data_IF_212828767089
#
_entry.id   IF_212828767089
#
_cell.length_a   1.000
_cell.length_b   1.000
_cell.length_c   1.000
_cell.angle_alpha   90.00
_cell.angle_beta   90.00
_cell.angle_gamma   90.00
#
_symmetry.space_group_name_H-M   'P 1'
#
loop_
_entity.id
_entity.type
_entity.pdbx_description
1 polymer ?
#
# COMPACT_ATOMS: atom_id res chain seq x y z
N UNK A 1 20.30 -6.78 -39.94
CA UNK A 1 20.65 -5.74 -38.81
C UNK A 1 22.10 -5.79 -37.83
N UNK A 2 22.52 -4.94 -37.82
CA UNK A 2 23.72 -4.71 -36.65
C UNK A 2 23.58 -4.71 -35.78
N UNK A 3 24.40 -5.52 -34.96
CA UNK A 3 24.18 -5.85 -33.51
C UNK A 3 24.85 -4.40 -33.00
N UNK A 4 24.14 -3.86 -32.15
CA UNK A 4 24.61 -2.63 -31.36
C UNK A 4 26.30 -2.95 -30.46
N UNK A 5 27.04 -2.16 -30.29
CA UNK A 5 28.22 -2.08 -29.59
C UNK A 5 27.48 -2.85 -28.39
N UNK A 6 27.08 -2.06 -28.04
CA UNK A 6 26.19 -2.59 -26.36
C UNK A 6 26.36 -3.85 -26.25
N UNK A 7 25.32 -4.51 -27.01
CA UNK A 7 24.64 -6.00 -27.26
C UNK A 7 25.63 -6.80 -27.43
N UNK A 8 26.62 -6.30 -28.43
CA UNK A 8 28.18 -7.11 -28.04
C UNK A 8 28.89 -6.82 -26.91
N UNK A 9 29.00 -6.10 -26.42
CA UNK A 9 29.38 -6.14 -25.07
C UNK A 9 28.90 -6.60 -24.14
N UNK A 10 27.93 -6.82 -24.21
CA UNK A 10 26.92 -7.82 -22.84
C UNK A 10 27.06 -9.28 -22.99
N UNK A 11 27.29 -9.17 -24.39
CA UNK A 11 27.42 -10.49 -25.08
C UNK A 11 28.80 -11.21 -24.66
N UNK A 12 29.87 -10.66 -25.02
CA UNK A 12 31.57 -10.96 -24.14
C UNK A 12 31.49 -11.12 -23.05
N UNK A 13 30.69 -9.51 -22.24
CA UNK A 13 30.99 -9.79 -20.79
C UNK A 13 30.48 -11.44 -20.30
N UNK A 14 29.04 -11.83 -20.56
CA UNK A 14 28.19 -12.79 -20.49
C UNK A 14 29.61 -14.17 -20.42
N UNK A 15 29.53 -14.67 -21.38
CA UNK A 15 30.86 -15.36 -22.34
C UNK A 15 31.91 -15.76 -21.05
N UNK A 16 32.63 -15.09 -20.99
CA UNK A 16 33.34 -14.58 -20.16
C UNK A 16 33.10 -14.92 -18.89
N UNK A 17 32.05 -14.62 -17.96
CA UNK A 17 31.36 -14.92 -17.03
C UNK A 17 31.46 -16.73 -16.68
N UNK A 18 30.78 -16.86 -17.92
CA UNK A 18 30.58 -18.72 -18.29
C UNK A 18 31.74 -19.24 -17.99
N UNK A 19 32.54 -18.68 -18.60
CA UNK A 19 34.11 -19.57 -18.98
C UNK A 19 34.56 -19.78 -17.51
N UNK A 20 34.59 -18.16 -16.93
CA UNK A 20 35.45 -18.50 -15.37
C UNK A 20 34.47 -19.03 -14.92
N UNK A 21 33.23 -19.65 -14.69
CA UNK A 21 32.62 -20.15 -13.77
C UNK A 21 32.81 -21.54 -14.10
N UNK A 22 33.05 -22.23 -15.35
CA UNK A 22 33.44 -23.51 -15.28
C UNK A 22 34.88 -23.67 -15.15
N UNK A 23 35.21 -22.38 -15.34
CA UNK A 23 37.34 -23.06 -14.83
C UNK A 23 36.85 -23.51 -13.34
N UNK A 24 36.18 -22.22 -12.40
CA UNK A 24 36.07 -22.16 -10.73
C UNK A 24 35.18 -23.79 -10.70
N UNK A 25 34.10 -24.03 -10.99
CA UNK A 25 34.01 -25.89 -11.21
C UNK A 25 34.73 -26.61 -11.70
N UNK A 26 35.46 -26.91 -12.97
CA UNK A 26 36.73 -27.73 -12.85
C UNK A 26 37.59 -27.66 -11.91
N UNK A 27 37.70 -26.59 -11.29
CA UNK A 27 38.62 -26.88 -9.87
C UNK A 27 38.11 -27.27 -8.82
N UNK A 28 37.16 -27.28 -8.30
CA UNK A 28 35.92 -27.56 -7.38
C UNK A 28 35.62 -29.43 -7.83
N UNK A 29 35.60 -29.67 -8.59
CA UNK A 29 36.06 -31.16 -9.66
C UNK A 29 36.97 -31.86 -9.16
N UNK A 30 38.47 -30.75 -9.40
CA UNK A 30 39.46 -31.99 -8.76
C UNK A 30 39.52 -31.57 -7.18
N UNK A 31 39.63 -30.66 -6.40
CA UNK A 31 39.84 -31.19 -5.32
C UNK A 31 38.31 -32.18 -4.54
N UNK A 32 37.58 -32.36 -5.10
CA UNK A 32 36.42 -33.39 -4.83
C UNK A 32 36.58 -34.77 -4.84
N UNK A 33 38.17 -35.30 -5.94
CA UNK A 33 38.54 -36.33 -6.00
C UNK A 33 39.09 -37.24 -4.58
N UNK A 34 38.82 -38.19 -4.22
CA UNK A 34 39.13 -38.67 -2.92
C UNK A 34 40.99 -39.09 -3.76
N UNK A 35 41.12 -38.52 -2.71
CA UNK A 35 42.91 -39.00 -2.98
C UNK A 35 43.19 -40.35 -3.28
N UNK A 36 43.62 -41.22 -4.50
CA UNK A 36 43.90 -42.34 -4.58
C UNK A 36 45.90 -42.45 -4.12
N UNK A 37 45.91 -42.73 -2.86
CA UNK A 37 47.31 -43.09 -2.15
C UNK A 37 48.07 -43.53 -3.48
N UNK A 38 48.68 -43.60 -3.75
CA UNK A 38 49.57 -44.01 -5.16
C UNK A 38 50.52 -45.08 -4.30
N UNK A 39 49.54 -45.78 -5.04
CA UNK A 39 49.68 -47.65 -5.33
C UNK A 39 51.18 -47.86 -5.92
N UNK A 40 52.05 -47.91 -4.63
CA UNK A 40 53.48 -48.33 -5.46
C UNK A 40 53.21 -49.55 -7.07
N UNK A 41 53.61 -49.26 -7.85
CA UNK A 41 53.74 -50.67 -8.63
C UNK A 41 54.95 -50.94 -9.07
N UNK A 42 55.56 -51.97 -7.56
CA UNK A 42 56.54 -52.46 -8.06
C UNK A 42 56.86 -53.84 -9.26
N UNK A 43 57.37 -52.48 -10.10
CA UNK A 43 57.50 -53.47 -11.28
C UNK A 43 58.90 -54.39 -11.06
N UNK A 44 58.76 -55.52 -11.37
CA UNK A 44 59.90 -56.60 -10.95
C UNK A 44 61.23 -56.56 -11.75
N UNK A 45 62.25 -56.00 -10.87
CA UNK A 45 63.56 -55.55 -11.23
C UNK A 45 64.12 -56.98 -11.89
N UNK A 46 64.10 -57.13 -13.08
CA UNK A 46 64.74 -57.98 -13.82
C UNK A 46 66.08 -58.43 -13.49
N UNK A 47 66.91 -59.55 -13.09
CA UNK A 47 68.47 -60.16 -12.76
C UNK A 47 68.94 -59.63 -13.35
N UNK A 48 70.50 -58.84 -13.52
CA UNK A 48 70.87 -58.37 -14.30
C UNK A 48 71.89 -60.06 -14.77
N UNK A 49 71.64 -59.70 -16.41
CA UNK A 49 72.70 -60.91 -16.51
C UNK A 49 73.82 -60.76 -16.36
N UNK A 50 74.30 -61.89 -16.21
CA UNK A 50 76.22 -62.31 -16.15
C UNK A 50 76.85 -62.11 -17.34
N UNK A 51 78.26 -61.91 -17.08
CA UNK A 51 78.90 -61.43 -18.08
C UNK A 51 78.95 -62.62 -19.39
N UNK A 52 79.09 -63.82 -18.49
CA UNK A 52 78.43 -65.14 -19.72
C UNK A 52 77.68 -64.89 -20.56
N UNK A 53 76.11 -64.38 -20.47
CA UNK A 53 75.14 -64.32 -21.05
C UNK A 53 75.34 -63.60 -22.41
N UNK A 54 75.78 -62.48 -21.77
CA UNK A 54 75.77 -61.11 -22.78
C UNK A 54 77.40 -61.34 -24.01
N UNK A 55 78.17 -62.07 -23.78
CA UNK A 55 79.51 -63.43 -24.72
C UNK A 55 78.30 -64.49 -25.86
N UNK A 56 77.55 -64.70 -25.74
CA UNK A 56 76.86 -65.62 -25.96
C UNK A 56 75.80 -64.91 -27.30
N UNK A 57 75.65 -63.70 -26.84
CA UNK A 57 74.94 -62.96 -28.29
C UNK A 57 75.80 -62.50 -29.35
N UNK A 58 76.83 -62.14 -28.79
CA UNK A 58 78.37 -61.92 -30.03
C UNK A 58 78.55 -62.94 -31.03
N UNK A 59 78.40 -64.04 -30.93
CA UNK A 59 79.20 -65.21 -31.13
C UNK A 59 77.98 -65.76 -32.38
N UNK A 60 77.14 -65.56 -33.08
CA UNK A 60 76.48 -64.92 -33.89
C UNK A 60 76.30 -64.13 -35.02
N UNK A 61 77.19 -64.23 -35.56
CA UNK A 61 77.67 -63.15 -36.48
C UNK A 61 76.83 -63.29 -37.78
N UNK A 62 76.12 -62.05 -38.09
CA UNK A 62 75.81 -61.47 -39.32
C UNK A 62 76.19 -60.06 -39.66
N UNK A 63 76.87 -60.41 -41.17
CA UNK A 63 78.20 -59.09 -41.60
C UNK A 63 77.12 -57.78 -42.09
N UNK A 64 77.79 -57.02 -42.16
CA UNK A 64 77.74 -55.58 -43.25
C UNK A 64 77.01 -54.65 -42.89
N UNK A 65 76.93 -53.68 -42.96
CA UNK A 65 76.57 -52.46 -43.58
C UNK A 65 74.99 -51.84 -42.97
N UNK A 66 75.58 -50.63 -42.19
CA UNK A 66 75.38 -49.35 -42.14
C UNK A 66 75.42 -48.83 -40.73
N UNK A 67 76.28 -47.78 -40.16
CA UNK A 67 76.51 -47.11 -38.86
C UNK A 67 75.67 -46.22 -39.57
N UNK A 68 74.59 -45.47 -38.82
CA UNK A 68 73.79 -44.33 -38.78
C UNK A 68 74.98 -43.65 -37.67
N UNK A 69 75.15 -42.38 -38.29
CA UNK A 69 75.81 -41.44 -37.04
C UNK A 69 74.67 -40.87 -35.73
N UNK A 70 75.40 -41.78 -34.47
CA UNK A 70 74.43 -41.23 -33.41
C UNK A 70 75.19 -40.10 -33.12
N UNK A 71 74.42 -38.78 -32.67
CA UNK A 71 74.57 -37.82 -32.40
C UNK A 71 75.65 -37.88 -30.72
N UNK A 72 76.55 -37.26 -30.57
CA UNK A 72 77.54 -37.18 -29.36
C UNK A 72 76.28 -36.69 -28.26
N UNK A 73 75.44 -37.29 -27.51
CA UNK A 73 75.14 -36.71 -26.05
C UNK A 73 76.09 -36.21 -25.28
N UNK A 74 76.68 -34.97 -25.04
CA UNK A 74 77.14 -34.63 -24.42
C UNK A 74 76.72 -34.01 -22.67
N UNK A 75 77.48 -35.30 -22.26
CA UNK A 75 76.74 -34.93 -20.74
C UNK A 75 77.08 -34.17 -19.94
N UNK A 76 76.17 -32.99 -19.51
CA UNK A 76 76.58 -31.73 -19.26
C UNK A 76 76.62 -31.97 -18.03
N UNK A 77 77.51 -32.32 -17.07
CA UNK A 77 78.29 -32.21 -15.58
C UNK A 77 78.40 -31.22 -14.94
N UNK A 78 77.14 -30.95 -14.33
CA UNK A 78 76.74 -29.65 -14.02
C UNK A 78 77.78 -29.24 -12.72
N UNK A 79 78.70 -28.69 -12.45
CA UNK A 79 79.64 -28.05 -11.07
C UNK A 79 78.57 -28.06 -9.72
N UNK A 80 78.62 -28.48 -8.42
CA UNK A 80 78.72 -28.70 -7.58
C UNK A 80 77.95 -27.21 -6.75
N UNK A 81 78.48 -26.08 -7.28
CA UNK A 81 77.78 -24.58 -7.45
C UNK A 81 76.62 -24.70 -8.42
N UNK A 82 76.21 -25.41 -9.64
CA UNK A 82 75.21 -25.18 -10.54
C UNK A 82 74.04 -25.73 -9.51
N UNK A 83 74.84 -26.94 -9.50
CA UNK A 83 73.75 -28.70 -8.51
C UNK A 83 72.82 -27.48 -6.92
N UNK A 84 73.74 -26.80 -6.53
CA UNK A 84 73.28 -25.85 -5.29
C UNK A 84 72.51 -24.20 -5.85
N UNK A 85 72.56 -23.77 -7.00
CA UNK A 85 71.87 -22.92 -7.63
C UNK A 85 70.57 -23.40 -7.73
N UNK A 86 70.74 -25.01 -8.49
CA UNK A 86 69.50 -25.12 -9.10
C UNK A 86 68.27 -25.68 -8.15
N UNK A 87 68.91 -26.58 -6.96
CA UNK A 87 68.50 -26.42 -5.55
C UNK A 87 67.38 -25.46 -4.48
N UNK A 88 68.33 -24.41 -4.58
CA UNK A 88 67.64 -23.16 -4.40
C UNK A 88 67.05 -22.56 -4.99
N UNK A 89 66.92 -22.63 -6.45
CA UNK A 89 65.90 -22.03 -7.12
C UNK A 89 64.53 -23.10 -7.02
N UNK A 90 64.44 -24.53 -7.29
CA UNK A 90 63.72 -25.86 -6.90
C UNK A 90 62.79 -25.26 -5.50
N UNK A 91 63.75 -24.98 -3.85
CA UNK A 91 63.52 -24.40 -2.70
C UNK A 91 62.20 -23.01 -3.06
N UNK A 92 63.16 -22.16 -3.69
CA UNK A 92 62.18 -20.89 -3.82
C UNK A 92 61.35 -21.32 -4.67
N UNK A 93 61.22 -21.86 -5.72
CA UNK A 93 60.02 -22.09 -6.88
C UNK A 93 59.14 -23.14 -5.80
N UNK A 94 59.00 -24.04 -4.73
CA UNK A 94 58.29 -24.93 -3.83
C UNK A 94 57.80 -23.74 -2.60
N UNK A 95 58.38 -22.97 -2.45
CA UNK A 95 58.01 -21.90 -1.09
C UNK A 95 57.08 -20.45 -1.69
N UNK A 96 57.20 -20.34 -3.30
CA UNK A 96 56.40 -19.57 -3.96
C UNK A 96 55.15 -20.19 -4.46
N UNK A 97 55.11 -21.13 -5.02
CA UNK A 97 53.66 -22.02 -4.97
C UNK A 97 52.95 -22.69 -3.82
N UNK A 98 53.64 -23.00 -2.36
CA UNK A 98 53.39 -22.50 -1.18
C UNK A 98 52.70 -21.25 -0.57
N UNK A 99 53.25 -20.58 -0.79
CA UNK A 99 52.42 -19.31 -0.54
C UNK A 99 51.62 -19.00 -1.82
N UNK A 100 51.39 -19.39 -2.74
CA UNK A 100 50.14 -18.70 -3.70
C UNK A 100 49.12 -19.63 -3.43
N UNK A 101 49.48 -20.98 -2.91
CA UNK A 101 48.63 -21.66 -2.38
C UNK A 101 48.05 -21.28 -1.20
N UNK A 102 48.40 -20.97 -0.57
CA UNK A 102 47.88 -20.28 1.05
C UNK A 102 47.17 -18.92 0.94
N UNK A 103 47.77 -18.10 0.28
CA UNK A 103 46.67 -17.29 -0.44
C UNK A 103 45.17 -17.33 -1.15
N UNK A 104 45.18 -18.69 -2.24
CA UNK A 104 44.21 -18.67 -2.59
C UNK A 104 42.89 -19.47 -1.36
N UNK A 105 43.52 -20.22 -0.59
CA UNK A 105 43.06 -21.04 0.43
C UNK A 105 42.17 -19.68 1.16
N UNK A 106 42.65 -18.87 1.57
CA UNK A 106 42.59 -17.73 2.40
C UNK A 106 41.31 -16.97 1.61
N UNK A 107 41.42 -16.77 0.38
CA UNK A 107 40.48 -15.82 -0.80
C UNK A 107 39.28 -16.79 -0.68
N UNK A 108 39.21 -18.33 -0.39
CA UNK A 108 38.02 -19.18 -0.54
C UNK A 108 37.54 -19.16 1.03
N UNK A 109 38.17 -18.97 1.87
CA UNK A 109 37.82 -19.20 3.01
C UNK A 109 36.98 -17.40 3.25
N UNK A 110 37.57 -16.28 2.90
CA UNK A 110 36.82 -15.38 2.71
C UNK A 110 35.62 -15.21 2.20
N UNK A 111 36.27 -15.49 1.10
CA UNK A 111 34.66 -15.28 0.39
C UNK A 111 33.47 -16.56 0.29
N UNK A 112 33.67 -17.88 1.22
CA UNK A 112 32.60 -18.58 2.23
C UNK A 112 32.19 -17.85 3.39
N UNK A 113 32.97 -17.37 4.07
CA UNK A 113 32.61 -16.11 4.87
C UNK A 113 31.39 -15.40 5.02
N UNK A 114 31.89 -14.69 4.30
CA UNK A 114 31.06 -13.63 3.18
C UNK A 114 29.75 -14.36 2.92
N UNK A 115 29.73 -14.97 2.08
CA UNK A 115 28.20 -15.93 1.56
C UNK A 115 27.89 -16.47 2.72
N UNK A 116 28.39 -17.15 3.91
CA UNK A 116 27.51 -17.23 5.18
C UNK A 116 27.20 -16.08 6.03
N UNK A 117 27.56 -15.18 5.68
CA UNK A 117 27.47 -14.02 6.68
C UNK A 117 26.03 -13.75 5.84
N UNK A 118 26.20 -13.43 4.56
CA UNK A 118 24.64 -12.73 3.67
C UNK A 118 23.54 -13.89 3.52
N UNK A 119 23.92 -15.28 3.62
CA UNK A 119 22.71 -15.99 4.22
C UNK A 119 21.92 -15.90 5.35
N UNK A 120 22.96 -15.51 6.45
CA UNK A 120 22.39 -15.13 7.67
C UNK A 120 21.48 -13.93 7.39
N UNK A 121 22.25 -12.31 7.06
CA UNK A 121 21.85 -11.87 6.71
C UNK A 121 20.38 -11.68 6.14
N UNK A 122 20.34 -12.19 5.36
CA UNK A 122 18.96 -12.90 4.04
C UNK A 122 17.82 -13.52 5.66
N UNK A 123 18.46 -14.14 6.10
CA UNK A 123 17.62 -14.77 7.17
C UNK A 123 16.77 -14.27 8.52
N UNK A 124 17.87 -13.26 8.82
CA UNK A 124 17.20 -12.09 9.28
C UNK A 124 15.99 -11.03 9.02
N UNK A 125 16.35 -10.72 7.82
CA UNK A 125 15.59 -9.60 7.19
C UNK A 125 14.04 -10.27 6.68
N UNK A 126 14.12 -11.80 6.09
CA UNK A 126 13.07 -12.67 5.58
C UNK A 126 12.10 -13.00 6.51
N UNK A 127 12.84 -13.54 8.06
CA UNK A 127 11.93 -13.28 9.08
C UNK A 127 11.27 -12.00 9.84
N UNK A 128 11.94 -10.88 9.68
CA UNK A 128 11.46 -9.83 9.98
C UNK A 128 10.36 -9.29 8.92
N UNK A 129 10.54 -8.87 7.43
CA UNK A 129 9.61 -8.90 6.71
C UNK A 129 8.57 -9.67 6.72
N UNK A 130 8.43 -11.18 6.82
CA UNK A 130 7.01 -11.72 6.90
C UNK A 130 6.57 -11.77 8.18
N UNK A 131 6.81 -11.02 9.36
CA UNK A 131 6.42 -10.66 10.93
C UNK A 131 4.86 -10.11 10.13
N UNK A 132 5.44 -8.30 9.14
CA UNK A 132 4.96 -7.39 8.65
C UNK A 132 3.74 -8.25 7.51
N UNK A 133 3.53 -9.60 6.61
CA UNK A 133 3.43 -10.09 5.64
C UNK A 133 4.16 -9.59 4.23
N UNK A 134 5.23 -9.25 4.28
CA UNK A 134 6.35 -8.54 3.29
C UNK A 134 7.03 -9.93 2.76
N UNK A 135 7.17 -10.51 3.38
CA UNK A 135 8.36 -11.15 2.95
C UNK A 135 8.42 -12.11 1.40
N UNK A 136 7.57 -11.79 0.57
CA UNK A 136 7.13 -12.09 -0.70
C UNK A 136 8.56 -10.58 -1.40
N UNK A 137 8.39 -9.37 -0.49
CA UNK A 137 9.39 -8.67 -1.23
C UNK A 137 10.89 -8.93 -1.29
N UNK A 138 11.51 -9.37 -0.28
CA UNK A 138 12.69 -9.80 -0.15
C UNK A 138 13.13 -11.01 -0.55
N UNK A 139 12.30 -12.29 -1.14
CA UNK A 139 12.53 -13.44 -1.58
C UNK A 139 13.79 -12.89 -2.89
N UNK A 140 13.43 -12.03 -4.10
CA UNK A 140 14.07 -11.61 -5.43
C UNK A 140 15.62 -11.36 -5.09
N UNK A 141 15.13 -10.38 -3.80
CA UNK A 141 17.13 -9.79 -3.19
C UNK A 141 17.59 -11.08 -2.73
N UNK A 142 17.46 -12.81 -2.45
CA UNK A 142 18.13 -13.56 -1.90
C UNK A 142 19.82 -13.55 -2.60
N UNK A 143 19.98 -13.63 -3.83
CA UNK A 143 21.03 -13.37 -4.34
C UNK A 143 21.97 -12.75 -4.43
N UNK A 144 21.42 -11.44 -3.99
CA UNK A 144 21.86 -10.00 -4.10
C UNK A 144 22.60 -9.49 -2.71
N UNK A 145 21.61 -9.91 -1.65
CA UNK A 145 22.19 -10.08 0.25
C UNK A 145 23.12 -11.23 0.03
N UNK A 146 23.27 -11.99 -0.70
CA UNK A 146 24.29 -12.94 -0.50
C UNK A 146 25.56 -12.95 -1.21
N UNK A 147 25.59 -12.21 -2.25
CA UNK A 147 26.80 -11.36 -2.43
C UNK A 147 27.05 -9.98 -2.21
N UNK A 148 26.57 -9.54 -0.69
CA UNK A 148 27.31 -8.58 -0.29
C UNK A 148 26.83 -7.68 -0.45
N UNK A 149 25.92 -7.19 -1.68
CA UNK A 149 25.24 -5.39 -2.02
C UNK A 149 25.43 -4.85 -0.94
N UNK A 150 25.53 -3.20 -1.62
CA UNK A 150 25.38 -2.50 -0.29
C UNK A 150 23.47 -2.16 0.00
N UNK A 151 23.28 -1.54 0.74
CA UNK A 151 21.95 -1.00 1.64
C UNK A 151 21.03 -0.24 0.43
N UNK A 152 21.75 0.74 -0.04
CA UNK A 152 21.41 1.30 -1.14
C UNK A 152 21.34 0.57 -2.50
N UNK A 153 22.21 -0.37 -3.17
CA UNK A 153 21.72 -1.19 -4.10
C UNK A 153 20.54 -2.36 -3.72
N UNK A 154 20.24 -2.77 -2.37
CA UNK A 154 19.33 -3.60 -1.84
C UNK A 154 18.27 -2.52 -2.30
N UNK A 155 18.27 -1.63 -1.56
CA UNK A 155 17.18 -0.97 -1.47
C UNK A 155 16.30 -0.06 -2.86
N UNK A 156 17.43 0.11 -4.00
CA UNK A 156 17.12 0.46 -5.37
C UNK A 156 16.51 -0.87 -6.11
N UNK A 157 17.17 -2.09 -5.74
CA UNK A 157 16.43 -3.10 -6.63
C UNK A 157 15.04 -3.81 -5.81
N UNK A 158 15.69 -3.81 -4.66
CA UNK A 158 13.78 -3.50 -3.72
C UNK A 158 12.48 -3.23 -4.48
N UNK A 159 12.81 -1.48 -4.59
CA UNK A 159 11.66 -1.12 -5.54
C UNK A 159 11.27 -0.96 -6.99
N UNK A 160 12.48 -2.07 -7.45
CA UNK A 160 12.51 -2.56 -8.92
C UNK A 160 11.28 -3.92 -9.13
N UNK A 161 11.40 -4.84 -7.48
CA UNK A 161 10.79 -5.39 -8.00
C UNK A 161 9.19 -5.94 -7.89
N UNK A 162 8.40 -6.53 -8.71
CA UNK A 162 7.43 -6.99 -8.77
C UNK A 162 6.10 -6.42 -7.78
N UNK A 163 6.91 -7.46 -6.78
CA UNK A 163 6.27 -7.59 -5.73
C UNK A 163 6.18 -6.03 -4.60
N UNK A 164 7.43 -5.18 -4.84
CA UNK A 164 7.57 -4.00 -4.22
C UNK A 164 6.40 -3.23 -4.95
N UNK A 165 6.11 -2.87 -5.87
CA UNK A 165 5.49 -2.18 -7.28
C UNK A 165 3.88 -2.43 -6.64
N UNK A 166 3.72 -3.75 -6.27
CA UNK A 166 1.90 -3.58 -6.01
C UNK A 166 2.23 -3.22 -4.79
N UNK A 167 2.84 -3.63 -3.27
CA UNK A 167 2.52 -3.64 -2.56
C UNK A 167 2.56 -1.77 -1.72
N UNK A 168 3.22 -1.28 -3.07
CA UNK A 168 3.38 0.36 -2.98
C UNK A 168 2.74 1.21 -3.93
N UNK A 169 1.76 0.25 -4.78
CA UNK A 169 1.13 0.80 -5.89
C UNK A 169 0.64 2.14 -5.96
N UNK A 170 0.14 2.64 -5.30
CA UNK A 170 -0.69 4.10 -4.72
C UNK A 170 0.48 4.85 -4.88
N UNK A 171 1.79 4.98 -5.20
CA UNK A 171 3.20 5.87 -5.22
C UNK A 171 3.04 5.98 -6.53
N UNK A 172 2.74 4.82 -7.62
CA UNK A 172 2.97 4.70 -9.15
C UNK A 172 1.48 5.71 -9.27
N UNK A 173 0.37 5.64 -8.97
CA UNK A 173 -0.78 6.81 -9.46
C UNK A 173 -0.51 7.99 -8.33
N UNK A 174 0.33 8.28 -7.55
CA UNK A 174 0.05 9.65 -6.75
C UNK A 174 1.31 10.42 -7.83
N UNK A 175 2.11 9.52 -8.30
CA UNK A 175 3.34 10.30 -9.67
C UNK A 175 2.39 10.63 -10.84
N UNK A 176 1.77 9.73 -11.46
CA UNK A 176 1.28 9.95 -12.30
C UNK A 176 -0.31 11.11 -12.04
N UNK A 177 -0.58 11.17 -10.97
CA UNK A 177 -1.41 12.33 -10.41
C UNK A 177 -0.52 13.61 -9.91
N UNK A 178 0.55 13.99 -10.69
CA UNK A 178 1.74 14.71 -10.09
C UNK A 178 2.20 15.20 -8.62
N UNK A 179 1.89 14.33 -7.67
CA UNK A 179 1.84 14.01 -6.53
C UNK A 179 3.30 13.31 -6.00
N UNK A 180 4.12 13.79 -5.33
CA UNK A 180 5.39 13.17 -4.71
C UNK A 180 4.73 11.81 -3.99
N UNK A 181 5.99 10.19 -4.43
CA UNK A 181 5.74 9.47 -4.01
C UNK A 181 5.95 9.44 -2.07
N UNK A 182 5.37 8.85 -1.67
CA UNK A 182 5.61 8.50 -0.17
C UNK A 182 6.70 8.09 -0.26
N UNK A 183 7.73 7.95 0.93
CA UNK A 183 8.30 6.89 1.43
C UNK A 183 7.68 5.75 2.01
N UNK A 184 8.15 4.60 2.10
CA UNK A 184 7.86 3.36 2.70
C UNK A 184 7.29 3.42 4.09
N UNK A 185 7.31 4.60 5.01
CA UNK A 185 7.12 4.42 6.52
C UNK A 185 5.83 5.76 6.09
N UNK A 186 6.28 6.43 5.63
CA UNK A 186 4.66 7.49 4.85
C UNK A 186 3.90 6.60 5.11
N UNK A 187 3.81 6.13 3.89
CA UNK A 187 2.98 4.88 3.25
C UNK A 187 2.09 4.35 4.67
N UNK A 188 2.77 3.40 4.84
CA UNK A 188 2.90 2.21 6.20
C UNK A 188 1.81 2.95 7.64
N UNK A 189 2.46 3.99 7.22
CA UNK A 189 1.66 4.82 8.64
C UNK A 189 0.25 5.31 8.32
N UNK A 190 -0.07 6.03 7.16
CA UNK A 190 -1.48 6.24 6.65
C UNK A 190 -2.10 5.34 6.54
N UNK A 191 -1.73 3.69 5.91
CA UNK A 191 -2.22 2.70 6.31
C UNK A 191 -2.62 2.22 7.37
N UNK A 192 -1.85 2.27 8.69
CA UNK A 192 -2.11 2.11 9.97
C UNK A 192 -2.89 2.91 10.75
N UNK A 193 -3.24 4.23 10.34
CA UNK A 193 -4.05 5.53 10.63
C UNK A 193 -5.24 5.06 10.40
N UNK A 194 -5.53 4.67 8.91
CA UNK A 194 -6.60 4.86 8.06
C UNK A 194 -7.53 3.16 9.31
N UNK A 195 -6.32 1.73 8.85
CA UNK A 195 -7.46 0.67 9.46
C UNK A 195 -7.40 1.37 11.17
N UNK A 196 -6.70 2.03 11.72
CA UNK A 196 -7.14 2.22 13.49
C UNK A 196 -8.38 3.01 13.43
N UNK A 197 -8.70 4.17 12.75
CA UNK A 197 -10.26 4.42 12.46
C UNK A 197 -11.11 3.56 11.82
N UNK A 198 -11.10 3.24 10.94
CA UNK A 198 -12.16 1.91 10.33
C UNK A 198 -12.65 0.79 11.46
N UNK A 199 -11.36 0.57 12.42
CA UNK A 199 -12.20 -0.42 13.33
C UNK A 199 -12.30 0.73 14.78
N UNK A 200 -12.04 1.46 15.12
CA UNK A 200 -12.54 2.30 15.84
C UNK A 200 -14.05 2.59 15.78
N UNK A 201 -14.80 3.06 14.53
CA UNK A 201 -15.92 3.51 14.14
C UNK A 201 -16.57 2.30 13.69
N UNK A 202 -16.10 0.89 13.74
CA UNK A 202 -16.70 -0.40 14.04
C UNK A 202 -17.28 -0.17 12.25
N UNK A 203 -16.45 -0.20 11.06
CA UNK A 203 -16.54 -0.23 9.80
C UNK A 203 -16.61 -1.65 10.07
N UNK A 204 -17.07 -2.80 8.75
CA UNK A 204 -16.86 -4.19 8.20
C UNK A 204 -15.20 -4.11 7.88
N UNK A 205 -14.70 -5.46 8.35
CA UNK A 205 -13.52 -5.81 8.54
C UNK A 205 -13.00 -5.77 6.73
N UNK A 206 -14.04 -6.31 5.88
CA UNK A 206 -13.98 -6.20 4.62
C UNK A 206 -13.44 -4.95 3.69
N UNK A 207 -13.17 -3.69 4.69
CA UNK A 207 -13.00 -2.25 4.51
C UNK A 207 -11.41 -2.60 4.45
N UNK A 208 -10.66 -2.98 5.26
CA UNK A 208 -9.52 -2.80 5.89
C UNK A 208 -9.21 -4.33 5.83
N UNK A 209 -9.32 -5.47 5.87
CA UNK A 209 -8.49 -6.27 6.11
C UNK A 209 -7.10 -6.42 4.98
N UNK A 210 -6.38 -6.89 5.77
CA UNK A 210 -5.27 -6.80 4.66
C UNK A 210 -4.94 -8.53 4.25
N UNK A 211 -4.78 -8.65 3.31
CA UNK A 211 -4.52 -9.62 1.97
C UNK A 211 -3.32 -10.41 2.44
N UNK A 212 -2.90 -11.44 1.63
CA UNK A 212 -1.76 -12.53 2.24
C UNK A 212 -0.27 -11.11 1.75
N UNK A 213 -0.53 -10.32 1.04
CA UNK A 213 0.76 -9.29 1.34
C UNK A 213 0.65 -7.96 2.05
N UNK A 214 -0.57 -8.10 2.88
CA UNK A 214 -0.44 -7.39 3.73
C UNK A 214 -0.94 -5.71 3.11
N UNK A 215 -1.69 -5.82 1.77
CA UNK A 215 -2.05 -4.93 1.29
C UNK A 215 -3.72 -4.84 1.80
N UNK A 216 -4.11 -3.93 2.04
CA UNK A 216 -5.59 -3.02 1.92
C UNK A 216 -6.39 -2.77 1.05
N UNK A 217 -7.19 -3.50 0.11
CA UNK A 217 -7.99 -2.97 -0.69
C UNK A 217 -8.77 -2.03 -0.22
N UNK A 218 -8.94 -0.90 -1.65
CA UNK A 218 -9.38 0.16 -1.17
C UNK A 218 -8.37 1.53 -0.53
N UNK A 219 -7.70 1.07 0.33
CA UNK A 219 -6.64 1.85 0.94
C UNK A 219 -5.39 2.44 -0.14
N UNK A 220 -5.02 1.87 -1.25
CA UNK A 220 -4.40 3.02 -2.21
C UNK A 220 -4.90 3.70 -3.29
N UNK A 221 -6.43 3.33 -2.69
CA UNK A 221 -7.31 4.54 -3.88
C UNK A 221 -6.80 5.82 -2.47
N UNK A 222 -7.37 5.75 -1.46
CA UNK A 222 -7.29 6.65 -0.51
C UNK A 222 -6.20 7.29 -0.35
N UNK A 223 -5.02 6.41 -0.45
CA UNK A 223 -3.45 7.05 -0.64
C UNK A 223 -3.34 7.86 -2.12
N UNK A 224 -3.79 6.98 -3.08
CA UNK A 224 -3.70 8.25 -4.19
C UNK A 224 -4.11 8.88 -4.34
N UNK A 225 -5.51 9.03 -3.77
CA UNK A 225 -6.37 10.28 -3.81
C UNK A 225 -5.61 11.27 -2.91
N UNK A 226 -4.40 11.52 -2.26
CA UNK A 226 -4.14 12.00 -1.36
C UNK A 226 -4.96 12.46 0.29
N UNK A 227 -6.17 11.70 0.02
CA UNK A 227 -6.57 11.23 1.63
C UNK A 227 -5.80 11.64 3.00
N UNK A 228 -6.26 12.55 3.89
CA UNK A 228 -5.43 12.24 5.25
C UNK A 228 -6.08 11.70 6.02
N UNK A 229 -5.84 11.30 6.91
CA UNK A 229 -6.08 10.35 8.59
C UNK A 229 -7.74 10.97 8.92
N UNK A 230 -7.51 12.30 9.23
CA UNK A 230 -8.55 13.40 9.84
C UNK A 230 -10.09 13.18 8.61
N UNK A 231 -9.19 13.21 7.53
CA UNK A 231 -10.26 13.51 6.41
C UNK A 231 -11.51 12.23 6.37
N UNK A 232 -10.68 10.82 6.02
CA UNK A 232 -11.24 9.88 6.00
C UNK A 232 -12.22 9.55 7.39
N UNK A 233 -11.61 10.37 9.24
CA UNK A 233 -12.36 10.25 10.15
C UNK A 233 -13.99 10.99 9.85
N UNK A 234 -13.50 12.36 9.23
CA UNK A 234 -14.18 13.39 8.53
C UNK A 234 -16.21 12.25 7.76
N UNK A 235 -15.35 11.75 6.74
CA UNK A 235 -15.94 11.06 5.53
C UNK A 235 -16.79 9.73 6.16
N UNK A 236 -16.26 8.84 7.50
CA UNK A 236 -16.93 8.19 7.99
C UNK A 236 -17.92 8.62 8.99
N UNK A 237 -18.10 9.36 9.98
CA UNK A 237 -18.26 10.12 10.44
C UNK A 237 -19.66 10.88 9.75
N UNK A 238 -19.65 11.14 8.41
CA UNK A 238 -20.87 11.64 7.37
C UNK A 238 -21.86 10.53 7.03
N UNK A 239 -20.81 9.47 6.49
CA UNK A 239 -21.90 8.30 6.27
C UNK A 239 -22.53 7.16 7.81
N UNK A 240 -21.69 6.87 8.11
CA UNK A 240 -21.87 6.03 9.32
C UNK A 240 -22.71 7.07 10.46
N UNK A 241 -22.01 7.58 11.19
CA UNK A 241 -23.18 8.36 12.12
C UNK A 241 -24.18 9.26 12.10
N UNK A 242 -24.02 10.32 10.87
CA UNK A 242 -25.60 11.01 10.41
C UNK A 242 -26.02 10.29 9.38
N UNK A 243 -25.70 9.88 8.66
CA UNK A 243 -26.63 9.22 7.62
C UNK A 243 -27.36 7.76 8.31
N UNK A 244 -26.47 6.63 8.47
CA UNK A 244 -26.85 4.70 8.43
C UNK A 244 -27.41 4.71 9.78
N UNK A 245 -26.69 5.55 11.14
CA UNK A 245 -27.13 5.51 12.41
C UNK A 245 -28.09 6.88 13.09
N UNK A 246 -28.15 7.96 12.18
CA UNK A 246 -28.80 8.66 12.87
C UNK A 246 -30.54 9.21 12.32
N UNK A 247 -31.05 9.54 12.30
CA UNK A 247 -32.90 9.66 12.46
C UNK A 247 -33.09 8.80 11.42
N UNK A 248 -34.01 8.21 11.61
CA UNK A 248 -34.54 7.58 10.34
C UNK A 248 -35.42 8.37 9.31
N UNK A 249 -35.81 9.45 9.27
CA UNK A 249 -36.14 10.52 8.00
C UNK A 249 -35.21 10.86 7.59
N UNK A 250 -33.65 10.66 8.21
CA UNK A 250 -32.41 11.20 7.85
C UNK A 250 -32.11 10.68 6.73
N UNK A 251 -32.21 9.50 6.32
CA UNK A 251 -32.39 8.18 5.99
C UNK A 251 -33.22 8.06 4.83
N UNK A 252 -33.80 8.27 4.88
CA UNK A 252 -35.16 8.36 4.17
C UNK A 252 -34.91 9.46 3.13
N UNK A 253 -34.80 10.74 3.68
CA UNK A 253 -34.52 11.74 2.82
C UNK A 253 -32.98 11.34 2.12
N UNK A 254 -32.43 11.14 2.47
CA UNK A 254 -31.01 11.03 1.78
C UNK A 254 -31.33 9.82 0.75
N UNK A 255 -32.62 8.82 0.51
CA UNK A 255 -32.39 8.08 -0.76
C UNK A 255 -33.29 8.69 -1.49
N UNK A 256 -34.66 9.54 -0.89
CA UNK A 256 -35.21 10.56 -2.07
C UNK A 256 -34.37 11.43 -2.89
N UNK A 257 -33.63 12.21 -1.94
CA UNK A 257 -32.67 12.79 -2.70
C UNK A 257 -31.97 12.40 -4.04
N UNK A 258 -31.24 11.34 -3.36
CA UNK A 258 -29.62 10.51 -4.19
C UNK A 258 -30.10 9.13 -3.98
N UNK A 259 -31.03 8.47 -5.18
CA UNK A 259 -31.70 7.53 -5.07
C UNK A 259 -30.67 6.63 -6.06
N UNK A 260 -29.29 7.34 -6.55
CA UNK A 260 -28.36 6.59 -7.40
C UNK A 260 -27.46 5.66 -5.91
N UNK A 261 -27.49 6.23 -4.66
CA UNK A 261 -26.85 5.65 -3.55
C UNK A 261 -27.65 4.71 -2.82
N UNK A 262 -27.62 3.59 -2.83
CA UNK A 262 -28.05 2.63 -1.71
C UNK A 262 -27.28 2.82 -0.44
N UNK A 263 -28.55 1.80 0.56
CA UNK A 263 -27.97 2.37 2.17
C UNK A 263 -27.07 1.63 1.96
N UNK A 264 -26.97 0.34 1.37
CA UNK A 264 -25.24 -0.76 1.37
C UNK A 264 -24.37 0.03 1.17
N UNK A 265 -24.44 0.90 0.02
CA UNK A 265 -23.46 1.85 -0.50
C UNK A 265 -23.33 3.10 -0.07
N UNK A 266 -23.74 3.56 0.91
CA UNK A 266 -23.08 4.78 1.68
C UNK A 266 -21.97 4.71 1.66
N UNK A 267 -21.34 3.49 2.59
CA UNK A 267 -20.06 3.51 2.77
C UNK A 267 -18.86 3.81 1.70
N UNK A 268 -19.57 2.71 0.73
CA UNK A 268 -18.59 3.15 -0.48
C UNK A 268 -18.50 4.23 -1.44
N UNK A 269 -19.58 4.88 -0.93
CA UNK A 269 -19.51 6.08 -1.52
C UNK A 269 -18.91 7.25 -0.39
N UNK A 270 -18.75 7.40 0.49
CA UNK A 270 -18.40 8.63 1.53
C UNK A 270 -16.70 7.93 1.63
N UNK A 271 -16.40 6.65 1.21
CA UNK A 271 -15.04 6.28 1.69
C UNK A 271 -14.27 6.67 -0.32
N UNK A 272 -15.34 6.77 -1.13
CA UNK A 272 -14.68 6.81 -2.37
C UNK A 272 -13.46 8.41 -2.34
N UNK A 273 -12.36 8.22 -2.81
CA UNK A 273 -11.47 9.86 -2.82
C UNK A 273 -12.39 10.47 -4.03
N UNK A 274 -12.70 9.93 -4.55
CA UNK A 274 -12.92 10.54 -5.63
C UNK A 274 -14.19 11.23 -5.53
N UNK A 275 -14.90 10.86 -4.75
CA UNK A 275 -15.77 12.15 -4.21
C UNK A 275 -15.47 12.99 -3.19
N UNK A 276 -15.50 14.28 -3.48
CA UNK A 276 -15.07 15.39 -3.18
C UNK A 276 -16.02 15.83 -1.15
N UNK A 277 -15.18 15.81 -0.13
CA UNK A 277 -15.71 15.97 1.07
C UNK A 277 -16.63 16.68 1.45
N UNK A 278 -16.81 17.94 0.43
CA UNK A 278 -17.75 19.05 0.30
C UNK A 278 -18.96 18.77 -0.55
N UNK A 279 -19.07 17.67 -1.23
CA UNK A 279 -19.75 17.38 -1.87
C UNK A 279 -20.39 16.37 -0.84
N UNK A 280 -19.92 15.60 -0.39
CA UNK A 280 -20.49 14.56 0.97
C UNK A 280 -20.92 15.65 1.75
N UNK A 281 -20.46 16.41 2.43
CA UNK A 281 -21.34 17.45 3.48
C UNK A 281 -22.37 17.81 2.66
N UNK A 282 -22.36 18.48 1.78
CA UNK A 282 -23.61 18.98 0.92
C UNK A 282 -24.83 17.98 1.10
N UNK A 283 -24.52 16.84 0.63
CA UNK A 283 -25.59 15.41 0.30
C UNK A 283 -26.35 14.87 1.73
N UNK A 284 -25.44 14.81 2.83
CA UNK A 284 -25.59 14.70 4.21
C UNK A 284 -26.53 15.61 4.92
N UNK A 285 -25.57 16.75 4.78
CA UNK A 285 -26.47 18.03 5.38
C UNK A 285 -28.38 18.00 4.55
N UNK A 286 -27.80 18.45 3.31
CA UNK A 286 -29.60 18.15 3.11
C UNK A 286 -30.19 17.15 3.21
N UNK A 287 -29.77 16.08 3.36
CA UNK A 287 -30.57 14.56 4.08
C UNK A 287 -31.28 14.94 5.16
N UNK A 288 -30.03 15.43 6.30
CA UNK A 288 -30.83 16.05 7.38
C UNK A 288 -31.88 17.15 7.50
N UNK A 289 -31.52 18.05 6.61
CA UNK A 289 -32.74 19.07 6.53
C UNK A 289 -34.09 18.41 6.15
N UNK A 290 -34.14 17.46 4.80
CA UNK A 290 -35.02 16.31 4.15
C UNK A 290 -35.57 15.99 5.32
N UNK A 291 -35.01 15.35 6.42
CA UNK A 291 -35.19 14.29 6.98
C UNK A 291 -36.03 15.08 8.42
N UNK A 292 -35.35 16.62 8.58
CA UNK A 292 -36.27 17.40 10.16
C UNK A 292 -37.83 17.66 8.70
N UNK A 293 -37.80 17.66 8.00
CA UNK A 293 -39.05 18.02 7.27
C UNK A 293 -39.60 17.11 7.05
N UNK A 294 -39.89 16.13 7.03
CA UNK A 294 -40.47 14.67 6.76
C UNK A 294 -40.90 14.35 8.11
N UNK A 295 -39.74 14.37 8.85
CA UNK A 295 -40.02 14.03 10.80
C UNK A 295 -41.23 14.82 11.34
N UNK A 296 -41.61 16.30 10.72
CA UNK A 296 -42.71 16.70 11.03
C UNK A 296 -43.66 17.16 10.26
N UNK A 297 -43.76 15.80 9.47
CA UNK A 297 -45.08 15.99 8.59
C UNK A 297 -45.17 17.15 7.56
N UNK A 298 -44.05 17.70 7.07
CA UNK A 298 -43.99 18.93 6.54
C UNK A 298 -43.51 18.36 4.78
N UNK A 299 -43.47 18.59 3.79
CA UNK A 299 -42.95 18.49 2.66
C UNK A 299 -41.95 19.34 2.67
N UNK A 300 -41.07 18.65 1.47
CA UNK A 300 -39.27 18.82 1.18
C UNK A 300 -38.78 18.41 -0.16
N UNK A 301 -38.30 18.85 -0.55
CA UNK A 301 -37.29 18.44 -1.61
C UNK A 301 -35.79 18.47 -1.60
N UNK A 302 -35.01 18.02 -2.66
CA UNK A 302 -33.38 17.97 -2.77
C UNK A 302 -33.28 19.50 -2.56
N UNK A 303 -33.98 20.72 -3.64
CA UNK A 303 -33.49 21.87 -3.70
C UNK A 303 -33.79 22.77 -2.63
N UNK A 304 -35.14 22.21 -2.10
CA UNK A 304 -35.29 23.40 -1.11
C UNK A 304 -34.15 23.05 0.16
N UNK A 305 -33.81 21.68 0.50
CA UNK A 305 -32.74 21.56 1.34
C UNK A 305 -31.66 21.99 1.28
N UNK A 306 -31.13 21.74 -0.32
CA UNK A 306 -30.00 22.70 -0.15
C UNK A 306 -29.76 24.31 -0.26
N UNK A 307 -30.99 24.53 -0.94
CA UNK A 307 -31.32 25.99 -0.78
C UNK A 307 -30.77 26.88 1.23
N UNK A 308 -31.87 25.82 1.60
CA UNK A 308 -31.80 26.18 3.47
C UNK A 308 -30.37 25.70 3.79
N UNK A 309 -29.19 24.42 3.29
CA UNK A 309 -28.15 24.67 3.74
C UNK A 309 -27.32 25.49 3.12
N UNK A 310 -27.84 26.71 2.08
CA UNK A 310 -26.92 26.99 1.68
C UNK A 310 -27.18 28.81 2.55
N UNK A 311 -28.06 28.47 3.34
CA UNK A 311 -28.14 29.64 4.15
C UNK A 311 -27.79 29.13 5.96
N UNK A 312 -26.47 28.15 5.39
CA UNK A 312 -26.39 27.61 7.03
C UNK A 312 -27.17 27.21 7.97
N UNK A 313 -28.52 26.39 7.38
CA UNK A 313 -29.18 25.38 8.36
C UNK A 313 -28.75 24.87 8.24
N UNK A 314 -28.23 24.27 9.36
CA UNK A 314 -27.86 22.74 9.63
C UNK A 314 -29.54 21.76 10.01
N UNK A 315 -29.10 20.49 9.86
CA UNK A 315 -29.87 19.23 10.33
C UNK A 315 -30.77 19.62 11.78
N UNK A 316 -29.73 20.15 12.61
CA UNK A 316 -30.26 20.54 14.08
C UNK A 316 -31.16 21.76 14.16
N UNK A 317 -30.70 22.68 13.51
CA UNK A 317 -31.96 23.99 13.00
C UNK A 317 -32.80 23.71 12.70
N UNK A 318 -32.62 22.79 11.16
CA UNK A 318 -33.81 22.18 10.51
C UNK A 318 -34.88 21.55 11.61
N UNK A 319 -34.41 20.54 12.30
CA UNK A 319 -35.42 19.60 13.18
C UNK A 319 -35.92 20.86 14.40
N UNK A 320 -35.43 21.63 14.90
CA UNK A 320 -36.30 23.01 15.43
C UNK A 320 -36.86 23.61 15.00
N UNK A 321 -36.62 23.99 14.17
CA UNK A 321 -37.44 24.90 12.64
C UNK A 321 -38.67 24.26 12.42
N UNK A 322 -38.69 23.19 11.46
CA UNK A 322 -39.58 22.13 10.98
C UNK A 322 -40.65 21.60 12.01
N UNK A 323 -40.49 21.41 13.52
CA UNK A 323 -41.02 21.30 14.82
C UNK A 323 -41.99 22.61 15.32
N UNK A 324 -41.32 23.58 14.97
CA UNK A 324 -41.82 25.28 15.28
C UNK A 324 -42.72 24.93 14.05
N UNK A 325 -42.49 24.94 13.01
CA UNK A 325 -43.39 25.34 11.82
C UNK A 325 -44.75 24.22 12.16
N UNK A 326 -44.45 22.97 11.81
CA UNK A 326 -45.84 22.48 12.39
C UNK A 326 -46.63 22.12 13.65
N UNK A 327 -46.48 22.74 14.35
CA UNK A 327 -47.15 23.31 15.77
C UNK A 327 -48.26 24.66 15.34
N UNK A 328 -48.09 25.64 14.56
CA UNK A 328 -48.41 26.46 13.91
C UNK A 328 -49.07 26.47 12.61
N UNK A 329 -48.45 25.88 11.45
CA UNK A 329 -48.70 26.07 10.22
C UNK A 329 -50.63 25.82 9.80
N UNK A 330 -51.13 25.16 10.32
CA UNK A 330 -52.37 24.33 10.21
C UNK A 330 -53.47 25.31 10.82
N UNK A 331 -52.92 25.79 11.82
CA UNK A 331 -54.18 27.29 12.52
C UNK A 331 -53.32 28.55 11.53
N UNK A 332 -52.39 28.86 11.03
CA UNK A 332 -51.92 29.95 10.21
C UNK A 332 -52.64 29.86 9.00
N UNK A 333 -53.24 28.48 8.44
CA UNK A 333 -53.73 28.27 6.93
C UNK A 333 -55.34 29.00 7.18
N UNK A 334 -55.81 27.82 7.91
CA UNK A 334 -56.77 28.33 8.91
C UNK A 334 -57.50 29.57 8.85
N UNK A 335 -56.52 30.70 9.90
CA UNK A 335 -56.74 31.61 9.98
C UNK A 335 -56.83 32.49 8.60
N UNK A 336 -56.15 32.56 7.69
CA UNK A 336 -55.63 33.06 6.52
C UNK A 336 -57.15 33.07 5.37
N UNK A 337 -57.38 32.01 5.44
CA UNK A 337 -58.83 31.46 4.65
C UNK A 337 -60.05 32.50 5.41
N UNK A 338 -60.21 32.35 7.00
CA UNK A 338 -61.26 32.40 7.86
C UNK A 338 -61.13 34.49 7.58
N UNK A 339 -60.06 34.87 7.14
CA UNK A 339 -60.28 35.86 7.29
C UNK A 339 -59.71 37.13 5.75
N UNK A 340 -60.09 36.10 5.12
CA UNK A 340 -59.73 36.07 3.45
C UNK A 340 -58.09 37.63 3.34
N UNK A 341 -57.22 37.03 4.30
CA UNK A 341 -55.76 37.72 4.31
C UNK A 341 -55.11 36.47 3.26
N UNK A 342 -53.86 37.23 3.25
CA UNK A 342 -52.21 36.54 2.72
C UNK A 342 -52.70 35.05 2.63
N UNK A 343 -52.46 34.20 1.87
CA UNK A 343 -52.15 32.95 1.99
C UNK A 343 -50.97 32.68 3.08
N UNK A 344 -51.28 31.97 4.33
CA UNK A 344 -50.28 31.43 5.16
C UNK A 344 -49.95 29.90 4.75
N UNK A 345 -48.59 29.65 4.44
CA UNK A 345 -47.79 28.70 3.82
C UNK A 345 -46.86 28.30 4.21
N UNK A 346 -46.40 26.80 4.17
CA UNK A 346 -45.17 26.47 4.30
C UNK A 346 -44.18 26.80 4.16
N UNK A 347 -43.88 27.65 3.11
CA UNK A 347 -42.26 27.85 2.50
C UNK A 347 -42.68 29.77 3.21
N UNK A 348 -44.05 30.43 3.66
CA UNK A 348 -43.81 31.69 3.61
C UNK A 348 -43.61 31.60 5.63
N UNK A 349 -43.78 30.11 6.50
CA UNK A 349 -43.28 29.91 7.59
C UNK A 349 -42.33 29.63 8.12
N UNK A 350 -41.55 28.65 6.72
CA UNK A 350 -39.83 28.26 6.88
C UNK A 350 -39.20 30.07 6.57
N UNK A 351 -39.55 30.77 5.62
CA UNK A 351 -39.13 32.29 5.53
C UNK A 351 -39.05 33.07 6.95
N UNK A 352 -39.86 32.41 7.47
CA UNK A 352 -40.38 33.08 9.08
C UNK A 352 -39.45 32.90 10.30
N UNK A 353 -39.55 31.21 10.30
CA UNK A 353 -38.74 30.44 10.86
C UNK A 353 -37.30 30.44 11.19
N UNK A 354 -36.60 30.25 9.72
CA UNK A 354 -35.48 29.89 9.07
C UNK A 354 -34.55 31.24 9.26
N UNK A 355 -35.21 32.81 9.29
CA UNK A 355 -34.92 34.23 8.49
C UNK A 355 -34.43 34.08 7.25
N UNK A 356 -35.42 33.47 6.87
CA UNK A 356 -34.80 33.81 4.86
C UNK A 356 -35.08 34.89 4.57
N UNK A 357 -34.58 35.40 3.18
CA UNK A 357 -35.74 36.60 2.83
C UNK A 357 -36.62 36.80 3.10
N UNK A 358 -37.47 37.74 2.89
CA UNK A 358 -39.11 37.65 3.39
C UNK A 358 -39.48 37.34 4.48
N UNK A 359 -38.60 36.62 5.51
CA UNK A 359 -39.22 36.21 6.71
C UNK A 359 -39.61 37.79 7.72
N UNK A 360 -39.57 38.84 7.92
CA UNK A 360 -40.07 40.07 8.67
C UNK A 360 -41.61 40.36 8.68
N UNK A 361 -41.91 39.87 6.72
CA UNK A 361 -43.18 40.25 6.29
C UNK A 361 -43.63 39.20 6.42
N UNK A 362 -43.24 37.57 6.50
CA UNK A 362 -43.79 36.59 6.79
C UNK A 362 -44.00 36.74 8.56
N UNK A 363 -43.49 37.43 8.89
CA UNK A 363 -43.77 37.25 10.72
C UNK A 363 -44.86 38.52 10.94
N UNK A 364 -44.57 39.54 10.06
CA UNK A 364 -45.90 40.41 10.41
C UNK A 364 -47.03 40.08 9.67
N UNK A 365 -47.48 39.13 8.92
CA UNK A 365 -48.61 38.42 8.43
C UNK A 365 -49.26 37.49 9.57
N UNK A 366 -48.01 36.52 10.02
CA UNK A 366 -48.77 35.45 11.09
C UNK A 366 -49.06 36.41 12.11
N UNK A 367 -48.35 37.74 12.42
CA UNK A 367 -49.04 38.40 13.89
C UNK A 367 -49.88 39.25 13.40
N UNK A 368 -50.35 39.52 12.20
CA UNK A 368 -51.92 40.18 11.86
C UNK A 368 -52.80 38.93 11.51
N UNK A 369 -52.74 37.91 11.38
CA UNK A 369 -53.86 36.78 11.72
C UNK A 369 -54.00 36.28 13.10
N UNK A 370 -53.13 36.51 14.21
CA UNK A 370 -52.92 36.12 15.53
C UNK A 370 -54.12 37.36 15.92
N UNK A 371 -53.55 38.63 15.74
CA UNK A 371 -54.48 40.49 15.93
C UNK A 371 -56.11 40.12 15.49
N UNK A 372 -56.05 39.73 14.22
CA UNK A 372 -57.64 39.64 13.75
C UNK A 372 -58.24 38.30 14.60
N UNK A 373 -57.65 37.27 14.91
CA UNK A 373 -58.61 36.26 15.87
C UNK A 373 -58.54 36.73 17.24
N UNK A 374 -57.84 37.40 18.22
CA UNK A 374 -57.93 38.13 19.16
C UNK A 374 -59.38 39.18 19.02
N UNK A 375 -58.88 39.88 17.96
CA UNK A 375 -60.38 40.80 17.91
C UNK A 375 -61.71 40.25 18.03
N UNK A 376 -61.52 39.16 16.94
CA UNK A 376 -63.01 38.15 16.47
C UNK A 376 -63.63 37.60 18.00
N UNK A 377 -62.07 37.04 18.53
CA UNK A 377 -62.74 36.20 19.94
C UNK A 377 -62.42 37.47 21.39
N UNK A 378 -61.60 38.01 21.40
CA UNK A 378 -61.44 38.61 22.43
C UNK A 378 -62.69 39.34 22.81
N UNK A 379 -63.45 40.43 21.71
CA UNK A 379 -64.87 41.28 22.52
C UNK A 379 -66.08 40.39 22.11
N UNK A 380 -66.02 39.12 22.37
CA UNK A 380 -66.76 38.13 22.71
C UNK A 380 -66.84 37.44 24.10
N UNK A 381 -66.33 38.11 25.35
CA UNK A 381 -66.85 37.90 26.65
C UNK A 381 -68.42 38.41 26.87
N UNK A 382 -69.11 36.84 26.86
CA UNK A 382 -69.96 36.86 26.84
C UNK A 382 -70.66 37.50 28.39
N UNK A 383 -70.47 38.79 28.63
CA UNK A 383 -70.95 39.42 29.91
C UNK A 383 -72.09 40.50 29.16
N UNK A 384 -73.31 39.96 28.76
CA UNK A 384 -74.31 40.91 28.02
C UNK A 384 -74.66 41.31 29.85
N UNK A 385 -74.52 42.19 30.59
CA UNK A 385 -74.79 42.60 31.77
C UNK A 385 -76.61 42.78 31.80
N UNK A 386 -77.09 42.75 30.76
CA UNK A 386 -78.66 42.91 30.39
C UNK A 386 -79.39 41.43 31.32
N UNK A 387 -78.40 40.19 31.24
CA UNK A 387 -79.08 38.84 31.12
C UNK A 387 -79.47 38.80 32.54
N UNK A 388 -78.53 39.59 33.90
CA UNK A 388 -78.51 39.24 34.86
C UNK A 388 -79.83 40.28 35.77
N UNK A 389 -79.83 41.28 35.05
CA UNK A 389 -81.55 42.21 35.50
C UNK A 389 -82.65 41.56 35.32
N UNK A 390 -82.71 40.63 34.81
CA UNK A 390 -84.39 40.13 34.90
C UNK A 390 -84.66 39.34 35.96
N UNK A 391 -83.69 38.69 36.92
CA UNK A 391 -84.44 37.69 37.69
C UNK A 391 -84.04 38.57 38.89
N UNK A 392 -84.42 39.85 39.28
CA UNK A 392 -84.46 40.47 40.55
C UNK A 392 -86.24 41.71 40.68
N UNK A 393 -86.99 41.28 39.97
CA UNK A 393 -88.88 41.42 40.20
C UNK A 393 -89.38 40.70 40.58
N UNK A 394 -89.56 40.18 41.50
CA UNK A 394 -90.44 39.47 41.76
C UNK A 394 -90.84 38.39 43.36
N UNK A 395 -90.41 39.92 44.45
CA UNK A 395 -91.16 39.96 45.71
C UNK A 395 -92.16 40.49 46.05
N UNK A 396 -93.22 40.53 46.85
CA UNK A 396 -94.81 41.18 46.46
C UNK A 396 -95.56 40.92 45.56
#
# INVERSE_FOLDING_TARGET
MAISKEEKAVRDALAKLEKDAAASDAAVARMNQPTVTPKVQSEPVATPKTAAQAMADYRAGERGQTVPTSTTSTANILTPEQIAAQLAAAQAASAAANAAELANQQKLAEAERLRRAGQSAYDVLFTEFNQYGLGSLIEPLKNLITSGASSSELTLALRQTEAYKKRFAANAQRVASGLRALSEGEYIALEDGYQTIMRNYGIPSSFYAKDSMGRQEGFEKLIAGDVKVPELEQRIILGKERVLNGPPQTKQAFRQFFPSITDDDILGYVLDPEKGLQDIKRKVTAAEIGGAAIGAGLSTDLTRAEQLAGYGITGDIARQGYSNIASGLERGRQLSGIYQQSPYNQQIAEQEVFNLEGGTEAARERKKLIGLEKSTFGGKTGVTSGALSQNRAGSY
#
